data_IF_579206148180
#
_entry.id   IF_579206148180
#
_cell.length_a   1.000
_cell.length_b   1.000
_cell.length_c   1.000
_cell.angle_alpha   90.00
_cell.angle_beta   90.00
_cell.angle_gamma   90.00
#
_symmetry.space_group_name_H-M   'P 1'
#
loop_
_entity.id
_entity.type
_entity.pdbx_description
1 polymer ?
#
# COMPACT_ATOMS: atom_id res chain seq x y z
N UNK A 1 -1.15 -13.50 8.34
CA UNK A 1 0.20 -13.60 7.87
C UNK A 1 0.69 -13.14 8.97
N UNK A 2 2.06 -13.91 9.28
CA UNK A 2 3.32 -13.37 10.39
C UNK A 2 3.25 -12.21 9.98
N UNK A 3 3.67 -11.41 11.61
CA UNK A 3 4.01 -10.20 11.73
C UNK A 3 5.39 -9.89 11.01
N UNK A 4 6.34 -10.26 10.58
CA UNK A 4 7.55 -10.29 10.07
C UNK A 4 7.33 -10.07 8.57
N UNK A 5 6.95 -11.14 7.97
CA UNK A 5 6.25 -11.10 7.16
C UNK A 5 5.33 -9.82 6.32
N UNK A 6 4.71 -9.40 7.07
CA UNK A 6 3.78 -7.63 7.23
C UNK A 6 4.85 -6.69 6.97
N UNK A 7 5.83 -6.64 8.14
CA UNK A 7 6.52 -5.46 8.15
C UNK A 7 7.46 -5.51 6.84
N UNK A 8 8.00 -6.56 6.10
CA UNK A 8 8.84 -6.93 4.82
C UNK A 8 8.06 -6.64 4.04
N UNK A 9 7.00 -7.08 3.67
CA UNK A 9 6.02 -6.27 2.72
C UNK A 9 5.86 -5.04 2.40
N UNK A 10 5.22 -4.39 3.87
CA UNK A 10 5.29 -2.94 3.84
C UNK A 10 6.67 -2.06 3.46
N UNK A 11 7.85 -3.09 4.15
CA UNK A 11 9.10 -2.04 3.53
C UNK A 11 9.22 -2.08 2.02
N UNK A 12 8.80 -3.32 1.29
CA UNK A 12 9.51 -3.17 0.41
C UNK A 12 8.20 -2.04 -0.59
N UNK A 13 6.78 -2.34 -0.28
CA UNK A 13 6.37 -1.39 -0.76
C UNK A 13 6.69 0.33 -0.25
N UNK A 14 6.67 0.20 0.75
CA UNK A 14 7.65 1.59 0.94
C UNK A 14 8.81 2.35 0.15
N UNK A 15 9.43 1.55 0.03
CA UNK A 15 10.62 1.42 -0.97
C UNK A 15 10.02 1.83 -2.67
N UNK A 16 8.89 0.91 -3.21
CA UNK A 16 8.45 1.12 -3.90
C UNK A 16 7.92 2.24 -4.36
N UNK A 17 7.47 3.17 -3.41
CA UNK A 17 6.59 4.36 -3.62
C UNK A 17 7.60 5.08 -3.32
N UNK A 18 8.61 5.34 -2.71
CA UNK A 18 9.43 5.93 -2.74
C UNK A 18 10.50 5.80 -4.10
N UNK A 19 10.93 4.94 -4.83
CA UNK A 19 11.14 5.19 -5.91
C UNK A 19 10.76 5.69 -6.88
N UNK A 20 9.25 5.18 -6.95
CA UNK A 20 8.03 6.01 -8.37
C UNK A 20 8.11 7.48 -7.65
N UNK A 21 8.28 8.01 -6.35
CA UNK A 21 8.22 9.22 -6.57
C UNK A 21 9.43 9.93 -6.40
N UNK A 22 10.46 9.35 -6.25
CA UNK A 22 11.98 10.01 -6.70
C UNK A 22 11.91 10.23 -8.68
N UNK A 23 11.30 9.72 -8.66
CA UNK A 23 10.88 9.05 -10.35
C UNK A 23 9.83 9.88 -11.20
N UNK A 24 9.13 10.53 -10.35
CA UNK A 24 8.26 11.68 -10.82
C UNK A 24 6.99 10.73 -11.03
N UNK A 25 6.59 9.56 -10.98
CA UNK A 25 5.74 8.85 -11.49
C UNK A 25 4.70 9.07 -10.61
N UNK A 26 4.26 8.95 -9.58
CA UNK A 26 3.28 9.60 -8.09
C UNK A 26 3.87 9.57 -7.30
N UNK A 27 3.53 10.14 -6.34
CA UNK A 27 3.82 10.64 -5.03
C UNK A 27 3.27 8.94 -4.57
N UNK A 28 4.03 9.02 -2.80
CA UNK A 28 3.89 7.42 -2.42
C UNK A 28 2.42 7.38 -1.77
N UNK A 29 1.57 8.71 -1.62
CA UNK A 29 0.13 8.70 -0.92
C UNK A 29 -0.59 8.50 -2.24
N UNK A 30 -0.28 8.61 -3.26
CA UNK A 30 -1.19 8.65 -4.76
C UNK A 30 -1.15 7.01 -4.78
N UNK A 31 -0.03 6.41 -4.59
CA UNK A 31 0.44 4.93 -4.51
C UNK A 31 -0.57 3.95 -3.09
N UNK A 32 -0.35 4.65 -2.49
CA UNK A 32 -1.84 4.19 -1.33
C UNK A 32 -3.02 4.29 -1.89
N UNK A 33 -3.56 5.64 -2.31
CA UNK A 33 -4.78 5.88 -2.64
C UNK A 33 -5.45 4.60 -3.92
N UNK A 34 -4.23 4.39 -4.70
CA UNK A 34 -4.75 3.17 -5.92
C UNK A 34 -5.26 1.96 -5.13
N UNK A 35 -3.98 1.95 -4.36
CA UNK A 35 -4.06 0.37 -3.87
C UNK A 35 -5.42 0.04 -2.66
N UNK A 36 -5.79 1.00 -2.24
CA UNK A 36 -7.00 1.43 -1.35
C UNK A 36 -7.98 1.32 -2.72
N UNK A 37 -7.97 1.57 -3.78
CA UNK A 37 -9.31 1.68 -5.31
C UNK A 37 -9.29 0.46 -5.74
N UNK A 38 -8.02 -0.13 -6.04
CA UNK A 38 -7.80 -1.85 -6.10
C UNK A 38 -8.53 -2.56 -4.95
N UNK A 39 -8.28 -2.31 -3.85
CA UNK A 39 -8.98 -3.26 -2.88
C UNK A 39 -10.64 -3.03 -2.83
N UNK A 40 -10.73 -1.93 -3.13
CA UNK A 40 -12.63 -2.03 -3.06
C UNK A 40 -13.32 -2.73 -4.50
N UNK A 41 -12.09 -1.93 -5.73
CA UNK A 41 -12.73 -3.11 -7.08
C UNK A 41 -12.65 -4.67 -6.34
N UNK A 42 -11.52 -4.94 -5.90
CA UNK A 42 -11.67 -6.16 -5.72
C UNK A 42 -12.81 -6.84 -5.14
N UNK A 43 -13.03 -6.12 -3.84
CA UNK A 43 -13.97 -6.32 -3.11
C UNK A 43 -15.18 -7.10 -3.71
N UNK A 44 -15.52 -5.81 -4.70
CA UNK A 44 -16.89 -5.54 -5.43
C UNK A 44 -17.22 -6.37 -6.75
N UNK A 45 -15.97 -7.05 -7.03
CA UNK A 45 -15.98 -8.34 -7.70
C UNK A 45 -16.56 -9.56 -7.29
N UNK A 46 -17.07 -9.68 -6.36
CA UNK A 46 -17.41 -10.54 -6.02
C UNK A 46 -17.03 -11.24 -4.28
N UNK A 47 -17.99 -11.94 -3.53
CA UNK A 47 -17.33 -12.85 -2.36
C UNK A 47 -16.50 -13.55 -2.29
N UNK A 48 -16.47 -14.29 -3.37
CA UNK A 48 -15.08 -15.02 -3.48
C UNK A 48 -13.46 -14.42 -3.31
N UNK A 49 -13.43 -13.06 -3.22
CA UNK A 49 -12.42 -11.99 -3.33
C UNK A 49 -12.26 -11.21 -2.56
N UNK A 50 -13.24 -11.10 -1.35
CA UNK A 50 -13.24 -11.06 -0.19
C UNK A 50 -11.60 -10.46 1.14
N UNK A 51 -10.80 -11.74 0.87
CA UNK A 51 -10.11 -12.15 1.25
C UNK A 51 -8.27 -11.46 0.70
N UNK A 52 -9.15 -11.52 -0.67
CA UNK A 52 -7.84 -10.71 -1.64
C UNK A 52 -8.08 -8.97 -1.64
N UNK A 53 -8.78 -8.55 -1.65
CA UNK A 53 -9.18 -6.74 -1.43
C UNK A 53 -8.69 -6.49 0.25
N UNK A 54 -8.98 -7.22 1.49
CA UNK A 54 -8.38 -7.13 3.16
C UNK A 54 -6.45 -7.67 2.55
N UNK A 55 -5.91 -7.71 1.93
CA UNK A 55 -4.71 -7.85 1.66
C UNK A 55 -4.31 -6.71 1.02
N UNK A 56 -5.08 -6.58 0.05
CA UNK A 56 -4.58 -5.23 -0.94
C UNK A 56 -4.58 -4.29 0.16
N UNK A 57 -5.87 -4.56 0.57
CA UNK A 57 -6.18 -2.93 1.59
C UNK A 57 -5.33 -2.72 2.92
N UNK A 58 -4.47 -3.92 3.39
CA UNK A 58 -3.52 -3.74 4.10
C UNK A 58 -2.20 -3.30 3.82
N UNK A 59 -2.18 -3.51 2.50
CA UNK A 59 -0.89 -2.62 1.39
C UNK A 59 -0.94 -1.51 1.44
N UNK A 60 -2.15 -0.69 0.72
CA UNK A 60 -2.52 0.47 0.90
C UNK A 60 -2.06 1.15 2.68
N UNK A 61 -2.83 0.60 3.12
CA UNK A 61 -2.31 1.22 4.83
C UNK A 61 -0.99 1.54 5.20
N UNK A 62 -0.03 -0.04 4.58
CA UNK A 62 1.29 0.39 5.06
C UNK A 62 2.37 1.48 4.29
N UNK A 63 1.84 1.53 3.18
CA UNK A 63 2.54 2.37 2.48
C UNK A 63 1.64 4.00 2.54
N UNK A 64 0.61 3.99 3.12
CA UNK A 64 0.18 4.95 3.94
C UNK A 64 0.94 5.64 4.92
N UNK A 65 1.04 4.81 5.63
CA UNK A 65 2.39 4.87 6.99
C UNK A 65 3.62 5.00 6.54
N UNK A 66 4.32 4.37 5.90
CA UNK A 66 5.60 5.05 5.31
C UNK A 66 5.32 6.06 4.58
N UNK A 67 4.31 6.83 3.71
CA UNK A 67 4.31 7.98 3.53
C UNK A 67 4.59 8.94 5.10
N UNK A 68 3.29 8.76 5.77
CA UNK A 68 3.46 9.44 7.20
C UNK A 68 4.52 9.79 7.59
N UNK A 69 5.35 8.47 7.95
CA UNK A 69 6.36 8.67 8.50
C UNK A 69 7.81 9.61 7.87
N UNK A 70 7.40 9.19 6.53
CA UNK A 70 8.88 10.04 5.81
C UNK A 70 7.91 11.84 5.46
N UNK A 71 6.99 12.19 6.27
CA UNK A 71 6.75 13.57 5.84
C UNK A 71 7.21 14.45 7.48
N UNK A 72 6.82 13.04 9.02
CA UNK A 72 7.30 13.67 9.75
C UNK A 72 9.18 13.91 10.10
N UNK A 73 9.73 13.30 9.02
CA UNK A 73 11.50 13.61 9.34
C UNK A 73 11.62 14.25 8.48
N UNK A 74 11.05 15.33 7.12
CA UNK A 74 11.35 16.31 6.34
C UNK A 74 10.77 17.31 7.19
#
# INVERSE_FOLDING_TARGET
MDDDAREAIGTVLAAIGGILERDGVCSTYELAETLGGVAMMTAEAGEQFQWRAAYIGSWAMMVNAAADGRQRVN
#
